data_IF_018687193623
#
_entry.id   IF_018687193623
#
_cell.length_a   1.000
_cell.length_b   1.000
_cell.length_c   1.000
_cell.angle_alpha   90.00
_cell.angle_beta   90.00
_cell.angle_gamma   90.00
#
_symmetry.space_group_name_H-M   'P 1'
#
loop_
_entity.id
_entity.type
_entity.pdbx_description
1 polymer ?
#
# COMPACT_ATOMS: atom_id res chain seq x y z
N UNK A 1 1.89 7.78 3.36
CA UNK A 1 0.94 8.33 3.88
C UNK A 1 1.39 8.90 5.40
N UNK A 2 0.22 9.85 5.53
CA UNK A 2 0.08 10.35 7.07
C UNK A 2 -1.31 10.11 7.13
N UNK A 3 -1.89 9.86 8.64
CA UNK A 3 -3.74 10.27 8.91
C UNK A 3 -3.35 11.33 10.33
N UNK A 4 -4.64 12.17 9.91
CA UNK A 4 -4.54 12.97 11.04
C UNK A 4 -6.00 13.59 11.53
N UNK A 5 -6.25 13.60 12.51
CA UNK A 5 -7.68 13.54 13.07
C UNK A 5 -7.37 15.20 13.55
N UNK A 6 -9.22 16.31 13.38
CA UNK A 6 -8.85 17.26 13.94
C UNK A 6 -10.37 17.15 15.00
N UNK A 7 -9.77 17.31 16.43
CA UNK A 7 -10.53 17.46 17.11
C UNK A 7 -10.50 18.26 18.30
N UNK A 8 -11.24 19.02 18.34
CA UNK A 8 -11.14 20.24 19.69
C UNK A 8 -10.27 21.24 19.40
N UNK A 9 -10.40 21.71 18.10
CA UNK A 9 -9.17 23.24 17.37
C UNK A 9 -8.07 22.59 17.62
N UNK A 10 -7.72 21.07 18.16
CA UNK A 10 -6.53 20.75 17.63
C UNK A 10 -5.92 19.79 16.82
N UNK A 11 -5.23 19.67 16.05
CA UNK A 11 -4.83 18.73 15.11
C UNK A 11 -3.85 17.46 15.45
N UNK A 12 -4.18 16.59 15.78
CA UNK A 12 -3.61 15.43 16.18
C UNK A 12 -3.11 14.47 15.03
N UNK A 13 -1.81 14.84 14.67
CA UNK A 13 -1.07 13.81 14.08
C UNK A 13 -1.21 12.63 14.74
N UNK A 14 -1.74 11.29 13.92
CA UNK A 14 -1.50 9.76 14.62
C UNK A 14 -0.03 8.98 14.15
N UNK A 15 0.71 9.16 15.17
CA UNK A 15 2.52 8.46 15.87
C UNK A 15 1.92 6.80 15.70
N UNK A 16 2.46 6.16 14.55
CA UNK A 16 2.62 4.41 14.76
C UNK A 16 3.54 4.50 15.99
N UNK A 17 3.01 3.05 15.83
CA UNK A 17 3.58 2.01 17.23
C UNK A 17 4.76 2.02 17.04
N UNK A 18 5.40 2.74 16.69
CA UNK A 18 7.22 3.12 16.68
C UNK A 18 7.50 4.51 16.47
N UNK A 19 6.53 5.31 17.12
CA UNK A 19 6.31 6.63 17.17
C UNK A 19 6.86 7.71 15.75
N UNK A 20 6.55 7.06 14.54
CA UNK A 20 7.02 7.98 13.58
C UNK A 20 5.70 8.27 12.86
N UNK A 21 5.83 9.15 12.78
CA UNK A 21 4.82 10.41 11.58
C UNK A 21 4.96 9.90 10.18
N UNK A 22 5.60 9.55 9.56
CA UNK A 22 5.18 8.75 8.02
C UNK A 22 4.70 7.61 8.33
N UNK A 23 3.71 6.91 7.61
CA UNK A 23 3.35 5.74 7.03
C UNK A 23 4.07 5.45 5.93
N UNK A 24 5.39 4.44 5.64
CA UNK A 24 5.14 4.31 4.39
C UNK A 24 4.35 2.83 3.48
N UNK A 25 4.05 3.42 2.61
CA UNK A 25 2.74 3.11 1.60
C UNK A 25 3.31 1.63 1.20
N UNK A 26 3.87 0.63 2.17
CA UNK A 26 3.86 -1.13 1.52
C UNK A 26 3.12 -1.64 2.12
N UNK A 27 2.53 -2.73 1.29
CA UNK A 27 1.06 -3.63 1.94
C UNK A 27 1.62 -4.89 0.97
N UNK A 28 2.12 -5.84 2.41
CA UNK A 28 2.35 -6.87 1.81
C UNK A 28 1.61 -8.26 2.33
N UNK A 29 0.92 -9.05 1.46
CA UNK A 29 0.01 -9.91 0.98
C UNK A 29 0.27 -11.03 1.84
N UNK A 30 0.77 -11.62 2.21
CA UNK A 30 1.16 -13.08 2.86
C UNK A 30 -0.13 -13.13 4.18
N UNK A 31 0.24 -11.56 5.12
CA UNK A 31 -1.09 -11.62 5.82
C UNK A 31 -2.06 -10.13 6.41
N UNK A 32 -2.09 -9.86 4.90
CA UNK A 32 -2.05 -8.20 5.22
C UNK A 32 -1.10 -7.40 5.98
N UNK A 33 0.29 -7.50 6.07
CA UNK A 33 0.94 -6.50 7.08
C UNK A 33 1.35 -5.23 6.16
N UNK A 34 1.50 -4.61 6.89
CA UNK A 34 0.93 -2.98 6.43
C UNK A 34 2.51 -2.46 7.38
N UNK A 35 3.64 -1.45 6.88
CA UNK A 35 4.90 -0.50 7.29
C UNK A 35 5.71 -1.45 7.44
N UNK A 36 6.94 -1.55 8.59
CA UNK A 36 7.86 -2.29 8.78
C UNK A 36 7.89 -3.69 8.70
N UNK A 37 7.12 -4.11 9.17
CA UNK A 37 7.19 -5.83 9.22
C UNK A 37 7.38 -5.85 7.68
N UNK A 38 6.50 -5.01 6.70
CA UNK A 38 6.37 -5.11 5.26
C UNK A 38 7.23 -5.08 4.68
N UNK A 39 8.66 -4.00 5.02
CA UNK A 39 9.87 -3.64 5.01
C UNK A 39 10.37 -5.18 4.87
N UNK A 40 10.41 -5.62 6.04
CA UNK A 40 11.29 -6.80 6.55
C UNK A 40 11.10 -7.85 5.46
N UNK A 41 9.87 -7.96 5.04
CA UNK A 41 9.40 -8.93 4.33
C UNK A 41 9.59 -8.60 2.84
N UNK A 42 10.76 -7.13 2.93
CA UNK A 42 10.41 -6.91 1.32
C UNK A 42 12.05 -7.17 0.63
N UNK A 43 12.85 -7.76 2.12
CA UNK A 43 14.53 -8.96 1.20
C UNK A 43 14.00 -10.67 1.35
N UNK A 44 12.76 -10.88 1.94
CA UNK A 44 12.21 -12.06 2.13
C UNK A 44 11.40 -12.57 0.90
N UNK A 45 10.42 -11.84 0.65
CA UNK A 45 9.12 -11.75 -0.27
C UNK A 45 8.98 -10.37 -1.22
N UNK A 46 10.06 -9.82 -1.98
CA UNK A 46 9.99 -8.92 -2.35
C UNK A 46 8.65 -9.31 -3.64
N UNK A 47 8.38 -10.09 -4.26
CA UNK A 47 7.21 -10.11 -5.10
C UNK A 47 5.70 -10.01 -4.61
N UNK A 48 5.40 -10.43 -3.05
CA UNK A 48 4.56 -10.58 -2.61
C UNK A 48 4.18 -8.87 -1.49
N UNK A 49 5.48 -7.82 -2.05
CA UNK A 49 5.54 -7.03 -0.96
C UNK A 49 5.42 -5.77 -1.86
N UNK A 50 4.36 -4.79 -1.83
CA UNK A 50 3.52 -4.33 -2.90
C UNK A 50 4.21 -2.89 -2.03
N UNK A 51 4.67 -1.54 -3.42
CA UNK A 51 4.95 -0.52 -2.47
C UNK A 51 5.01 0.52 -3.94
N UNK A 52 5.01 1.90 -3.37
CA UNK A 52 5.05 3.29 -4.72
C UNK A 52 3.91 2.82 -5.62
N UNK A 53 2.41 2.14 -5.24
CA UNK A 53 1.32 2.03 -6.15
C UNK A 53 0.47 3.03 -6.02
N UNK A 54 0.82 4.46 -5.93
CA UNK A 54 0.86 6.32 -6.10
C UNK A 54 1.43 6.20 -7.57
N UNK A 55 2.44 6.27 -7.44
CA UNK A 55 3.22 6.26 -8.75
C UNK A 55 2.64 5.34 -10.04
N UNK A 56 1.80 4.36 -10.01
CA UNK A 56 1.48 3.60 -11.24
C UNK A 56 -0.21 3.98 -11.36
N UNK A 57 -0.60 4.91 -10.33
CA UNK A 57 -2.59 4.96 -10.27
C UNK A 57 -2.46 6.19 -11.92
N UNK A 58 -3.28 5.95 -12.86
CA UNK A 58 -3.69 6.66 -13.80
C UNK A 58 -2.42 6.65 -14.95
N UNK A 59 -1.23 5.99 -14.95
CA UNK A 59 -0.08 5.53 -15.95
C UNK A 59 -0.24 4.57 -16.34
N UNK A 60 0.08 3.78 -17.30
CA UNK A 60 0.49 3.29 -18.46
C UNK A 60 1.50 2.43 -18.00
N UNK A 61 1.63 1.29 -18.60
CA UNK A 61 2.87 0.26 -18.15
C UNK A 61 3.95 0.59 -18.98
N UNK A 62 3.80 1.07 -19.89
CA UNK A 62 5.20 2.04 -21.46
C UNK A 62 5.43 2.92 -21.08
N UNK A 63 4.76 4.10 -19.77
CA UNK A 63 5.52 4.66 -19.52
C UNK A 63 6.93 5.37 -19.42
N UNK A 64 7.68 5.63 -19.50
CA UNK A 64 8.81 6.16 -19.05
C UNK A 64 9.14 5.96 -17.71
N UNK A 65 8.46 6.82 -16.94
CA UNK A 65 8.26 6.64 -15.11
C UNK A 65 8.55 4.92 -15.03
N UNK A 66 7.25 4.35 -15.40
CA UNK A 66 6.97 3.15 -14.68
C UNK A 66 8.08 1.99 -15.11
N UNK A 67 8.68 2.05 -16.80
CA UNK A 67 9.63 1.16 -17.12
C UNK A 67 10.88 1.68 -16.17
N UNK A 68 11.42 2.92 -16.00
CA UNK A 68 12.77 2.92 -15.00
C UNK A 68 12.40 2.26 -13.71
N UNK A 69 11.45 2.15 -13.36
CA UNK A 69 10.90 1.34 -11.59
C UNK A 69 10.81 0.22 -11.93
N UNK A 70 10.37 -0.54 -12.75
CA UNK A 70 10.25 -1.49 -12.86
C UNK A 70 11.14 -2.81 -12.40
N UNK A 71 12.26 -2.34 -12.55
CA UNK A 71 13.28 -3.47 -11.56
C UNK A 71 13.64 -3.27 -10.35
N UNK A 72 13.11 -2.18 -9.51
CA UNK A 72 12.50 -1.76 -8.09
C UNK A 72 11.20 -2.66 -7.75
N UNK A 73 10.08 -2.79 -8.58
CA UNK A 73 8.83 -3.45 -8.54
C UNK A 73 8.22 -4.87 -9.36
N UNK A 74 9.04 -5.81 -8.54
CA UNK A 74 8.77 -7.56 -9.02
C UNK A 74 7.80 -7.81 -8.95
N UNK A 75 6.47 -7.01 -8.68
CA UNK A 75 4.83 -7.37 -8.13
C UNK A 75 4.19 -6.49 -9.45
N UNK A 76 4.49 -6.09 -10.43
CA UNK A 76 4.13 -5.30 -11.44
C UNK A 76 4.55 -5.89 -12.85
N UNK A 77 3.43 -5.87 -13.69
CA UNK A 77 2.86 -6.20 -14.92
C UNK A 77 2.18 -5.51 -15.58
N UNK A 78 2.30 -5.83 -17.31
CA UNK A 78 1.21 -4.97 -18.16
C UNK A 78 -0.12 -6.37 -18.30
N UNK A 79 -1.22 -5.77 -18.95
CA UNK A 79 -2.48 -6.15 -19.01
C UNK A 79 -2.40 -6.25 -20.59
N UNK A 80 -3.06 -6.74 -21.32
CA UNK A 80 -3.42 -7.10 -22.61
C UNK A 80 -3.57 -5.43 -23.30
N UNK A 81 -4.18 -4.63 -21.94
CA UNK A 81 -4.31 -3.21 -22.54
C UNK A 81 -3.60 -2.17 -22.14
N UNK A 82 -2.30 -2.80 -22.06
CA UNK A 82 -1.08 -2.11 -21.35
C UNK A 82 -0.65 -1.49 -20.24
N UNK A 83 -2.55 -1.51 -19.46
CA UNK A 83 -2.38 -0.41 -18.39
C UNK A 83 -1.57 -1.92 -17.08
N UNK A 84 -0.55 -0.78 -16.16
CA UNK A 84 -0.20 -1.75 -15.10
C UNK A 84 -1.33 -2.44 -14.00
N UNK A 85 -0.89 -3.90 -13.70
CA UNK A 85 -1.62 -4.42 -12.92
C UNK A 85 -0.78 -5.05 -11.55
N UNK A 86 -1.14 -5.61 -10.60
CA UNK A 86 -0.43 -6.10 -9.32
C UNK A 86 -0.19 -7.29 -9.67
N UNK A 87 0.42 -8.27 -9.42
CA UNK A 87 0.55 -9.73 -9.11
C UNK A 87 0.88 -10.12 -7.90
N UNK A 88 0.30 -10.92 -7.67
CA UNK A 88 0.35 -11.45 -5.78
C UNK A 88 -0.06 -12.78 -5.74
N UNK A 89 1.01 -13.59 -5.05
CA UNK A 89 0.66 -14.78 -4.24
C UNK A 89 -0.32 -14.72 -3.37
N UNK A 90 -1.11 -15.20 -3.27
CA UNK A 90 -1.78 -15.34 -1.87
C UNK A 90 -2.23 -16.63 -1.93
N UNK A 91 -2.04 -17.28 -0.65
CA UNK A 91 -2.06 -18.71 0.06
C UNK A 91 -2.15 -19.97 -1.70
N UNK A 92 -0.99 -19.84 -2.23
CA UNK A 92 -0.91 -20.25 -3.38
C UNK A 92 -1.61 -20.09 -4.53
N UNK A 93 -2.46 -18.89 -4.63
CA UNK A 93 -3.04 -18.96 -5.69
C UNK A 93 -2.44 -17.39 -6.57
N UNK A 94 -2.66 -16.95 -7.10
CA UNK A 94 -2.07 -15.81 -8.31
C UNK A 94 -3.45 -14.87 -8.21
N UNK A 95 -3.13 -13.81 -7.39
CA UNK A 95 -4.02 -12.68 -7.64
C UNK A 95 -3.90 -11.56 -8.63
N UNK A 96 -4.61 -10.51 -9.29
CA UNK A 96 -4.25 -9.80 -9.90
C UNK A 96 -4.77 -8.79 -9.40
N UNK A 97 -4.50 -7.60 -9.24
CA UNK A 97 -5.49 -6.35 -9.05
C UNK A 97 -4.77 -5.12 -9.83
N UNK A 98 -5.42 -4.47 -9.85
CA UNK A 98 -5.11 -2.73 -10.33
C UNK A 98 -4.10 -2.19 -9.19
N UNK A 99 -3.88 -1.50 -9.60
CA UNK A 99 -3.34 -0.02 -8.38
C UNK A 99 -4.03 0.93 -7.62
N UNK A 100 -5.47 1.25 -8.39
CA UNK A 100 -6.51 1.45 -7.69
C UNK A 100 -6.98 0.85 -6.42
N UNK A 101 -7.01 -0.42 -6.56
CA UNK A 101 -7.97 -1.84 -5.83
C UNK A 101 -7.28 -1.72 -4.54
N UNK A 102 -5.76 -1.98 -5.24
CA UNK A 102 -4.64 -2.23 -3.31
C UNK A 102 -4.81 -1.20 -3.35
N UNK A 103 -4.74 0.26 -3.56
CA UNK A 103 -4.85 1.53 -2.82
C UNK A 103 -6.34 1.84 -1.84
N UNK A 104 -7.47 1.38 -2.47
CA UNK A 104 -8.46 1.47 -2.20
C UNK A 104 -8.54 0.51 -0.71
N UNK A 105 -8.41 -0.70 -0.25
CA UNK A 105 -7.82 -1.87 0.72
C UNK A 105 -7.08 -1.11 1.56
N UNK A 106 -5.89 -0.39 0.68
CA UNK A 106 -5.07 0.07 2.06
C UNK A 106 -5.84 1.64 3.04
N UNK A 107 -6.50 2.04 2.06
CA UNK A 107 -7.23 3.60 2.80
C UNK A 107 -8.16 2.57 3.63
N UNK A 108 -8.94 2.12 3.50
CA UNK A 108 -9.72 0.97 3.82
C UNK A 108 -9.06 0.67 5.28
N UNK A 109 -8.07 -0.29 5.31
CA UNK A 109 -6.82 -0.70 6.29
C UNK A 109 -6.83 0.50 7.50
N UNK A 110 -6.11 1.24 6.72
CA UNK A 110 -6.15 2.78 7.52
C UNK A 110 -7.08 3.15 8.48
N UNK A 111 -8.40 3.27 8.18
CA UNK A 111 -9.57 3.75 8.40
C UNK A 111 -9.93 2.74 9.32
N UNK A 112 -9.51 1.47 9.43
CA UNK A 112 -9.37 0.40 10.61
C UNK A 112 -8.66 1.23 11.42
N UNK A 113 -7.79 0.85 11.62
CA UNK A 113 -7.03 1.20 11.84
C UNK A 113 -6.83 2.01 13.37
N UNK A 114 -7.24 3.61 12.18
CA UNK A 114 -7.80 4.47 13.14
C UNK A 114 -8.81 4.29 14.03
N UNK A 115 -9.89 3.49 13.90
CA UNK A 115 -11.09 3.40 14.58
C UNK A 115 -10.67 2.33 15.60
N UNK A 116 -9.96 1.65 15.66
CA UNK A 116 -9.29 0.70 17.07
C UNK A 116 -8.05 1.26 17.52
N UNK A 117 -7.86 2.51 17.27
CA UNK A 117 -7.37 3.99 18.28
C UNK A 117 -8.23 4.70 18.72
N UNK A 118 -9.09 4.92 18.47
CA UNK A 118 -9.99 5.73 19.02
C UNK A 118 -11.56 5.65 19.65
N UNK A 119 -11.21 4.31 19.52
CA UNK A 119 -12.90 3.33 20.54
C UNK A 119 -14.19 4.06 19.88
N UNK A 120 -14.26 5.01 18.83
CA UNK A 120 -14.79 5.92 18.50
C UNK A 120 -15.40 5.64 16.95
N UNK A 121 -16.65 5.30 16.21
CA UNK A 121 -16.94 5.41 15.12
C UNK A 121 -16.55 6.75 14.32
N UNK A 122 -15.16 6.76 13.28
CA UNK A 122 -15.02 7.52 12.38
C UNK A 122 -15.40 7.81 11.32
N UNK A 123 -17.10 8.21 11.77
CA UNK A 123 -17.88 8.27 10.14
C UNK A 123 -17.41 8.63 8.57
#
# INVERSE_FOLDING_TARGET
SCVACWHNHDVEVFRNEFHSMTTPSYVAFSELLVREAAKRQLSQNPRNTIFGIKQLIGRRYDDAEVQRNLGLWPFVDANDKGRPIIEVVFEGKNMRFYPEEIFAMLLVKLKDNSKAHFRHEVQ
#
